data_IF_006095278891
#
_entry.id   IF_006095278891
#
_cell.length_a   1.000
_cell.length_b   1.000
_cell.length_c   1.000
_cell.angle_alpha   90.00
_cell.angle_beta   90.00
_cell.angle_gamma   90.00
#
_symmetry.space_group_name_H-M   'P 1'
#
loop_
_entity.id
_entity.type
_entity.pdbx_description
1 polymer ?
#
# COMPACT_ATOMS: atom_id res chain seq x y z
N UNK A 1 -85.70 7.50 -10.32
CA UNK A 1 -86.25 6.07 -10.88
C UNK A 1 -85.54 5.58 -12.57
N UNK A 2 -84.53 5.25 -13.26
CA UNK A 2 -83.84 3.30 -12.08
C UNK A 2 -82.83 3.43 -12.44
N UNK A 3 -81.73 3.37 -11.79
CA UNK A 3 -81.58 1.62 -11.34
C UNK A 3 -81.10 0.86 -12.83
N UNK A 4 -79.50 0.06 -12.60
CA UNK A 4 -78.84 0.03 -11.56
C UNK A 4 -78.09 -0.52 -12.53
N UNK A 5 -77.00 -1.42 -11.71
CA UNK A 5 -75.87 -2.35 -11.96
C UNK A 5 -74.64 -1.92 -12.66
N UNK A 6 -73.25 -2.06 -12.35
CA UNK A 6 -72.22 -2.83 -11.07
C UNK A 6 -70.80 -2.57 -11.03
N UNK A 7 -70.67 -2.64 -9.34
CA UNK A 7 -69.27 -2.95 -9.04
C UNK A 7 -68.07 -2.10 -9.69
N UNK A 8 -67.32 -1.22 -9.12
CA UNK A 8 -66.52 -1.11 -7.91
C UNK A 8 -65.34 -0.64 -8.75
N UNK A 9 -65.72 0.95 -9.37
CA UNK A 9 -64.35 1.54 -9.29
C UNK A 9 -63.65 2.52 -8.21
N UNK A 10 -63.99 1.27 -7.14
CA UNK A 10 -62.94 1.57 -5.45
C UNK A 10 -61.75 1.39 -5.16
N UNK A 11 -61.44 0.30 -6.16
CA UNK A 11 -59.64 -0.47 -6.09
C UNK A 11 -58.81 0.40 -6.54
N UNK A 12 -58.98 0.78 -8.22
CA UNK A 12 -57.99 1.88 -9.10
C UNK A 12 -57.52 3.08 -7.98
N UNK A 13 -58.40 3.60 -6.98
CA UNK A 13 -57.54 4.87 -6.96
C UNK A 13 -56.75 4.56 -5.73
N UNK A 14 -56.89 3.42 -4.63
CA UNK A 14 -56.08 3.50 -3.39
C UNK A 14 -54.64 2.71 -4.01
N UNK A 15 -54.73 1.90 -5.29
CA UNK A 15 -52.97 1.98 -5.88
C UNK A 15 -52.18 2.90 -6.25
N UNK A 16 -52.87 4.09 -6.58
CA UNK A 16 -52.15 5.39 -7.39
C UNK A 16 -51.42 6.25 -5.81
N UNK A 17 -51.96 6.12 -5.21
CA UNK A 17 -51.21 6.79 -3.71
C UNK A 17 -50.65 6.27 -2.50
N UNK A 18 -49.96 4.79 -3.02
CA UNK A 18 -49.44 3.73 -2.08
C UNK A 18 -48.04 3.59 -2.87
N UNK A 19 -47.75 3.84 -4.10
CA UNK A 19 -46.59 3.80 -5.23
C UNK A 19 -45.84 4.75 -5.31
N UNK A 20 -45.98 6.30 -4.42
CA UNK A 20 -45.42 7.11 -4.32
C UNK A 20 -44.81 7.93 -3.02
N UNK A 21 -44.97 6.25 -2.19
CA UNK A 21 -44.34 6.95 -0.69
C UNK A 21 -42.85 6.18 -0.58
N UNK A 22 -42.18 5.60 -1.53
CA UNK A 22 -40.62 5.18 -1.08
C UNK A 22 -39.91 5.06 -1.89
N UNK A 23 -40.01 6.31 -2.33
CA UNK A 23 -38.40 6.99 -2.56
C UNK A 23 -37.84 6.91 -1.44
N UNK A 24 -37.60 5.84 -1.08
CA UNK A 24 -35.73 5.27 -0.37
C UNK A 24 -35.09 6.27 -0.62
N UNK A 25 -34.92 8.15 0.04
CA UNK A 25 -34.13 8.72 -0.20
C UNK A 25 -32.90 7.59 0.29
N UNK A 26 -32.12 7.21 -0.38
CA UNK A 26 -30.98 6.40 0.17
C UNK A 26 -29.77 7.82 0.06
N UNK A 27 -30.34 8.42 1.38
CA UNK A 27 -29.32 9.87 2.00
C UNK A 27 -28.18 9.36 1.73
N UNK A 28 -27.46 10.05 0.87
CA UNK A 28 -26.20 9.96 0.66
C UNK A 28 -25.59 10.75 2.18
N UNK A 29 -25.09 9.74 2.77
CA UNK A 29 -24.88 9.91 3.96
C UNK A 29 -23.46 10.82 3.88
N UNK A 30 -23.67 12.21 3.79
CA UNK A 30 -22.43 13.36 3.57
C UNK A 30 -21.36 13.12 4.99
N UNK A 31 -20.96 12.32 4.42
CA UNK A 31 -19.49 11.94 5.43
C UNK A 31 -18.92 13.20 5.89
N UNK A 32 -18.99 13.43 7.20
CA UNK A 32 -17.91 14.96 7.66
C UNK A 32 -16.85 13.92 7.07
N UNK A 33 -15.76 15.27 6.95
CA UNK A 33 -14.26 15.02 6.78
C UNK A 33 -13.90 14.74 7.95
N UNK A 34 -12.92 13.71 8.15
CA UNK A 34 -11.94 13.10 9.56
C UNK A 34 -12.55 11.82 9.74
N UNK A 35 -12.00 11.54 11.09
CA UNK A 35 -12.32 9.76 11.62
C UNK A 35 -12.82 9.78 13.08
N UNK A 36 -13.53 9.32 13.62
CA UNK A 36 -13.44 9.08 14.45
C UNK A 36 -12.89 8.17 15.78
N UNK A 37 -12.56 8.58 16.91
CA UNK A 37 -11.30 8.46 18.18
C UNK A 37 -12.07 7.21 18.34
N UNK A 38 -10.97 6.24 18.77
CA UNK A 38 -10.97 4.84 19.11
C UNK A 38 -11.42 5.04 20.41
N UNK A 39 -12.70 4.50 20.93
CA UNK A 39 -13.42 4.67 22.19
C UNK A 39 -12.60 4.14 22.97
N UNK A 40 -12.19 4.54 24.46
CA UNK A 40 -11.41 3.86 25.32
C UNK A 40 -12.70 3.61 26.57
N UNK A 41 -12.70 2.66 26.58
CA UNK A 41 -13.76 1.79 27.34
C UNK A 41 -15.56 1.77 26.95
N UNK A 42 -16.11 1.24 27.53
CA UNK A 42 -17.55 1.75 27.43
C UNK A 42 -18.18 2.86 27.76
N UNK A 43 -19.13 3.53 27.25
CA UNK A 43 -19.82 4.56 27.46
C UNK A 43 -20.50 4.17 27.80
N UNK A 44 -21.97 5.29 27.79
CA UNK A 44 -22.89 4.97 28.25
C UNK A 44 -24.02 4.69 26.98
N UNK A 45 -24.53 3.35 27.05
CA UNK A 45 -25.29 3.18 25.93
C UNK A 45 -26.76 3.61 25.15
N UNK A 46 -26.60 5.14 24.82
CA UNK A 46 -27.37 5.85 24.71
C UNK A 46 -27.02 6.43 23.15
N UNK A 47 -28.07 6.16 21.83
CA UNK A 47 -28.11 6.25 20.66
C UNK A 47 -28.29 8.11 20.66
N UNK A 48 -27.76 9.17 20.35
CA UNK A 48 -27.22 10.67 20.80
C UNK A 48 -27.10 10.84 19.02
N UNK A 49 -27.22 10.00 18.39
CA UNK A 49 -26.92 10.33 16.60
C UNK A 49 -27.12 9.09 15.99
N UNK A 50 -27.75 8.95 14.66
CA UNK A 50 -27.32 8.20 13.77
C UNK A 50 -26.70 7.96 12.55
N UNK A 51 -26.25 9.30 12.38
CA UNK A 51 -25.08 9.71 11.10
C UNK A 51 -24.71 10.91 11.38
N UNK A 52 -23.56 11.38 10.67
CA UNK A 52 -22.79 12.67 10.83
C UNK A 52 -23.83 13.48 10.16
N UNK A 53 -25.03 13.53 9.72
CA UNK A 53 -25.81 14.49 9.10
C UNK A 53 -26.99 14.56 10.65
N UNK A 54 -26.86 14.33 11.57
CA UNK A 54 -27.50 15.08 12.62
C UNK A 54 -26.23 15.36 13.81
N UNK A 55 -25.45 15.63 13.54
CA UNK A 55 -24.28 16.07 14.14
C UNK A 55 -24.29 17.68 13.27
N UNK A 56 -23.84 18.68 14.75
CA UNK A 56 -23.84 20.10 14.59
C UNK A 56 -22.71 20.40 14.06
N UNK A 57 -22.05 21.23 13.33
CA UNK A 57 -20.76 22.17 13.22
C UNK A 57 -20.08 21.30 12.90
N UNK A 58 -20.55 20.43 11.50
CA UNK A 58 -19.47 19.23 11.02
C UNK A 58 -18.80 18.01 11.68
N UNK A 59 -19.46 17.75 12.74
CA UNK A 59 -19.16 16.71 13.48
C UNK A 59 -19.33 15.59 13.00
N UNK A 60 -18.65 14.43 13.40
CA UNK A 60 -19.20 12.67 13.39
C UNK A 60 -19.55 12.02 14.51
N UNK A 61 -20.73 11.21 13.64
CA UNK A 61 -21.37 10.61 14.74
C UNK A 61 -20.72 9.34 15.21
N UNK A 62 -19.80 8.91 16.34
CA UNK A 62 -19.21 8.07 16.53
C UNK A 62 -19.50 7.05 17.84
N UNK A 63 -18.88 6.26 17.64
CA UNK A 63 -19.07 5.07 18.74
C UNK A 63 -18.71 5.53 20.12
N UNK A 64 -19.12 5.74 21.25
CA UNK A 64 -18.58 6.09 22.48
C UNK A 64 -18.43 4.28 23.00
N UNK A 65 -18.22 3.40 22.64
CA UNK A 65 -18.34 2.10 23.25
C UNK A 65 -19.24 1.66 23.31
N UNK A 66 -20.40 1.96 23.64
CA UNK A 66 -21.65 1.25 23.40
C UNK A 66 -23.23 2.18 22.79
N UNK A 67 -22.94 3.35 22.62
CA UNK A 67 -23.53 4.01 21.66
C UNK A 67 -23.06 4.98 20.79
N UNK A 68 -23.76 5.38 20.20
CA UNK A 68 -23.48 6.81 19.61
C UNK A 68 -23.32 8.28 19.63
N UNK A 69 -22.40 8.97 19.33
CA UNK A 69 -22.45 10.30 19.96
C UNK A 69 -21.67 11.30 19.42
N UNK A 70 -22.52 12.30 18.83
CA UNK A 70 -21.91 13.25 18.25
C UNK A 70 -20.32 13.98 18.65
N UNK A 71 -18.96 14.28 18.10
CA UNK A 71 -17.87 14.39 18.25
C UNK A 71 -17.31 15.18 17.26
N UNK A 72 -16.60 15.67 17.57
CA UNK A 72 -15.50 16.45 17.30
C UNK A 72 -14.77 15.67 15.72
N UNK A 73 -14.35 15.58 14.68
CA UNK A 73 -14.29 15.15 13.48
C UNK A 73 -12.52 15.02 14.26
N UNK A 74 -11.96 13.54 14.57
CA UNK A 74 -10.66 13.31 15.15
C UNK A 74 -9.77 13.63 13.51
N UNK A 75 -8.83 14.28 13.72
CA UNK A 75 -7.96 14.79 12.36
C UNK A 75 -7.15 13.85 12.68
N UNK A 76 -7.23 12.64 11.54
CA UNK A 76 -6.27 11.56 11.60
C UNK A 76 -4.82 12.43 11.33
N UNK A 77 -4.45 12.51 12.41
CA UNK A 77 -3.04 12.85 11.73
C UNK A 77 -2.05 11.97 10.95
N UNK A 78 -1.71 13.17 9.90
CA UNK A 78 -0.73 12.80 8.81
C UNK A 78 -0.01 11.70 9.48
N UNK A 79 0.63 10.85 9.41
CA UNK A 79 1.82 9.81 9.43
C UNK A 79 3.25 11.22 9.70
N UNK A 80 3.54 11.85 10.57
CA UNK A 80 4.59 12.87 11.03
C UNK A 80 5.93 11.97 10.42
N UNK A 81 6.50 12.82 9.36
CA UNK A 81 7.52 11.88 8.79
C UNK A 81 8.83 11.52 9.47
N UNK A 82 9.41 10.45 9.07
CA UNK A 82 10.27 9.93 10.20
C UNK A 82 9.58 8.45 10.57
N UNK A 83 10.63 7.47 11.44
CA UNK A 83 10.52 6.46 11.52
C UNK A 83 10.54 6.57 13.50
N UNK A 84 9.69 5.44 14.03
CA UNK A 84 9.98 5.15 15.56
C UNK A 84 11.21 4.82 15.85
N UNK A 85 12.10 4.80 16.85
CA UNK A 85 13.00 4.48 17.11
C UNK A 85 12.81 2.93 17.13
N UNK A 86 14.01 2.37 16.55
CA UNK A 86 14.26 1.00 17.23
C UNK A 86 14.53 0.67 18.44
N UNK A 87 13.34 0.61 19.57
CA UNK A 87 13.69 0.21 20.99
C UNK A 87 14.45 -1.09 21.05
N UNK A 88 15.63 -0.87 21.40
CA UNK A 88 16.86 -2.08 21.86
C UNK A 88 16.40 -1.65 23.44
N UNK A 89 15.38 -1.49 23.76
CA UNK A 89 15.21 -1.70 25.54
C UNK A 89 15.72 -2.95 25.65
N UNK A 90 16.88 -3.36 26.03
CA UNK A 90 17.05 -4.28 27.11
C UNK A 90 15.71 -4.61 27.99
N UNK A 91 15.76 -5.97 28.30
CA UNK A 91 14.42 -6.20 28.82
C UNK A 91 14.50 -6.13 30.14
N UNK A 92 15.07 -5.19 31.03
CA UNK A 92 14.81 -4.53 32.24
C UNK A 92 14.12 -3.69 33.46
N UNK A 93 14.17 -2.09 31.95
CA UNK A 93 13.63 -1.54 33.03
C UNK A 93 12.17 -1.39 31.96
N UNK A 94 10.84 -2.19 32.82
CA UNK A 94 9.74 -1.73 31.88
C UNK A 94 8.89 -0.48 32.87
N UNK A 95 9.17 0.47 32.26
CA UNK A 95 8.38 1.62 32.72
C UNK A 95 6.87 1.57 32.81
N UNK A 96 6.37 2.54 33.69
CA UNK A 96 4.84 1.77 33.76
C UNK A 96 4.00 2.07 32.24
N UNK A 97 3.55 1.08 32.07
CA UNK A 97 2.98 1.12 31.10
C UNK A 97 1.86 1.53 30.79
N UNK A 98 1.93 2.78 29.85
CA UNK A 98 0.84 4.11 30.10
C UNK A 98 0.63 4.58 28.26
N UNK A 99 -0.26 4.29 28.27
CA UNK A 99 -0.93 4.89 26.86
C UNK A 99 -1.28 5.93 26.92
N UNK A 100 0.55 7.37 26.41
CA UNK A 100 0.56 8.36 26.07
C UNK A 100 0.29 9.24 25.48
N UNK A 101 0.08 8.34 23.80
CA UNK A 101 -0.68 9.04 22.84
C UNK A 101 -1.25 8.03 21.73
N UNK A 102 -1.64 7.86 21.19
CA UNK A 102 -2.57 6.99 20.61
C UNK A 102 -2.14 7.03 18.50
N UNK A 103 -1.91 8.39 18.11
CA UNK A 103 -1.41 8.72 16.85
C UNK A 103 -0.28 10.05 17.01
N UNK A 104 0.72 10.17 16.09
CA UNK A 104 1.48 11.15 15.88
C UNK A 104 1.10 12.47 16.22
N UNK A 105 -0.33 13.01 15.83
CA UNK A 105 -0.84 14.09 15.81
C UNK A 105 -0.78 14.67 17.43
N UNK A 106 -1.21 13.70 18.99
CA UNK A 106 -1.17 13.71 19.97
C UNK A 106 0.44 14.40 20.44
N UNK A 107 1.04 14.01 19.86
CA UNK A 107 2.50 14.53 20.24
C UNK A 107 2.75 15.77 19.42
N UNK A 108 3.72 16.58 20.13
CA UNK A 108 3.86 18.00 19.88
C UNK A 108 5.08 18.38 18.77
N UNK A 109 4.90 18.67 17.98
CA UNK A 109 6.05 19.16 17.14
C UNK A 109 6.24 18.05 16.10
N UNK A 110 7.74 17.32 15.92
CA UNK A 110 7.78 16.30 15.05
C UNK A 110 7.42 15.32 15.82
N UNK A 111 7.58 15.03 16.74
CA UNK A 111 7.33 13.95 17.70
C UNK A 111 6.47 12.72 17.52
N UNK A 112 6.66 11.73 17.20
CA UNK A 112 6.02 10.63 17.25
C UNK A 112 5.18 9.81 17.99
N UNK A 113 4.14 8.80 17.81
CA UNK A 113 3.48 8.39 18.89
C UNK A 113 4.20 6.42 18.79
N UNK A 114 5.00 6.51 19.63
CA UNK A 114 6.00 5.15 19.40
C UNK A 114 5.29 4.03 20.96
N UNK A 115 6.04 3.35 19.99
CA UNK A 115 5.64 2.01 21.35
C UNK A 115 6.96 1.86 21.78
N UNK A 116 6.74 2.19 23.31
CA UNK A 116 7.55 1.86 24.83
C UNK A 116 8.16 0.47 25.36
N UNK A 117 7.17 -0.71 24.02
CA UNK A 117 7.47 -1.91 25.05
C UNK A 117 6.22 -2.55 25.43
N UNK A 118 5.78 -1.76 26.08
CA UNK A 118 4.69 -2.03 27.25
C UNK A 118 3.51 -1.18 26.68
N UNK A 119 3.38 0.18 25.98
CA UNK A 119 2.10 1.10 25.87
C UNK A 119 2.89 2.19 24.44
N UNK A 120 2.41 3.36 24.52
CA UNK A 120 3.02 4.38 23.76
C UNK A 120 3.37 5.55 24.14
N UNK A 121 4.23 6.32 24.23
CA UNK A 121 4.88 7.48 23.86
C UNK A 121 5.53 8.62 22.89
N UNK A 122 5.37 10.11 23.24
CA UNK A 122 5.62 10.74 21.97
C UNK A 122 7.27 10.40 22.27
N UNK A 123 8.20 10.45 21.21
CA UNK A 123 9.32 10.26 20.72
C UNK A 123 10.04 10.97 19.23
N UNK A 124 10.96 11.83 19.73
CA UNK A 124 11.25 12.40 18.62
C UNK A 124 11.48 10.98 17.79
N UNK A 125 11.34 11.89 16.33
CA UNK A 125 11.21 10.88 15.33
C UNK A 125 12.50 10.10 14.89
N UNK A 126 13.47 9.24 14.40
CA UNK A 126 14.36 8.97 14.01
C UNK A 126 14.51 9.41 12.90
N UNK A 127 15.30 10.21 12.00
CA UNK A 127 15.90 10.54 10.89
C UNK A 127 16.65 9.85 10.19
N UNK A 128 16.06 9.51 9.18
CA UNK A 128 16.32 8.86 7.68
C UNK A 128 16.96 7.50 7.94
N UNK A 129 16.05 6.55 7.50
CA UNK A 129 16.91 5.70 6.56
C UNK A 129 18.12 6.03 5.63
N UNK A 130 19.37 6.24 5.55
CA UNK A 130 20.02 6.62 4.13
C UNK A 130 19.60 5.98 3.17
N UNK A 131 19.70 6.38 2.00
CA UNK A 131 19.52 5.66 0.49
C UNK A 131 20.33 4.25 0.51
N UNK A 132 19.58 3.43 -0.55
CA UNK A 132 20.27 2.08 -0.65
C UNK A 132 19.70 1.22 0.27
N UNK A 133 20.45 0.05 -0.04
CA UNK A 133 19.73 -1.24 0.77
C UNK A 133 21.23 -1.74 1.50
N UNK A 134 20.99 -2.46 2.37
CA UNK A 134 22.12 -3.31 2.62
C UNK A 134 22.56 -4.66 2.45
N UNK A 135 23.90 -4.40 2.13
CA UNK A 135 24.40 -6.01 1.85
C UNK A 135 24.33 -7.42 2.48
N UNK A 136 23.61 -8.78 2.20
CA UNK A 136 23.53 -9.71 2.63
C UNK A 136 24.64 -10.33 3.40
N UNK A 137 24.05 -10.81 4.84
CA UNK A 137 25.19 -10.70 5.71
C UNK A 137 25.55 -12.64 5.34
N UNK A 138 27.32 -12.78 4.68
CA UNK A 138 27.72 -13.69 4.42
C UNK A 138 27.88 -14.59 5.51
N UNK A 139 27.31 -15.29 6.25
CA UNK A 139 27.56 -16.02 7.44
C UNK A 139 27.29 -15.29 8.63
N UNK A 140 28.20 -15.39 9.67
CA UNK A 140 27.83 -14.36 11.38
C UNK A 140 28.95 -13.72 11.51
N UNK A 141 29.04 -12.66 11.55
CA UNK A 141 29.90 -11.44 11.60
C UNK A 141 29.94 -11.27 13.39
N UNK A 142 30.71 -10.65 14.22
CA UNK A 142 31.07 -9.71 15.42
C UNK A 142 29.62 -9.80 15.72
N UNK A 143 29.23 -10.43 16.81
CA UNK A 143 28.08 -10.19 17.60
C UNK A 143 28.22 -9.39 18.73
N UNK A 144 28.20 -7.85 18.17
CA UNK A 144 28.59 -6.70 19.12
C UNK A 144 27.44 -5.73 18.01
N UNK A 145 26.86 -4.91 18.72
CA UNK A 145 26.10 -3.63 18.31
C UNK A 145 26.65 -1.92 18.09
N UNK A 146 27.56 -2.12 16.76
CA UNK A 146 28.64 -1.14 16.89
C UNK A 146 27.87 0.13 16.34
N UNK A 147 26.31 0.19 15.94
CA UNK A 147 25.48 1.24 15.43
C UNK A 147 24.25 0.70 15.97
N UNK A 148 22.96 1.81 15.85
CA UNK A 148 22.11 1.84 16.80
C UNK A 148 20.93 2.19 15.02
N UNK A 149 21.59 2.57 14.21
CA UNK A 149 20.55 3.26 12.97
C UNK A 149 21.20 3.72 12.05
N UNK A 150 20.99 3.90 10.91
CA UNK A 150 22.28 4.76 10.01
C UNK A 150 22.72 5.99 10.37
N UNK A 151 22.25 7.13 10.85
CA UNK A 151 22.37 8.11 11.62
C UNK A 151 23.88 8.40 12.28
N UNK A 152 23.64 6.78 12.96
CA UNK A 152 25.01 6.56 14.13
C UNK A 152 26.44 6.40 13.18
N UNK A 153 25.78 5.97 11.79
CA UNK A 153 26.89 5.57 10.78
C UNK A 153 27.72 6.59 10.56
N UNK A 154 29.09 7.05 9.84
CA UNK A 154 29.08 8.62 9.14
C UNK A 154 29.13 8.66 7.37
N UNK A 155 29.21 9.56 7.00
CA UNK A 155 28.63 9.99 5.79
C UNK A 155 27.44 8.95 5.24
N UNK A 156 27.23 8.04 3.95
CA UNK A 156 25.92 7.57 3.21
C UNK A 156 26.14 6.00 4.04
N UNK A 157 26.74 5.77 4.98
CA UNK A 157 26.90 4.10 5.28
C UNK A 157 25.49 3.82 6.09
N UNK A 158 24.88 2.77 6.06
CA UNK A 158 23.81 2.29 6.60
C UNK A 158 24.46 1.39 7.88
N UNK A 159 23.38 1.28 8.97
CA UNK A 159 23.74 0.26 9.95
C UNK A 159 23.18 -1.00 9.58
N UNK A 160 23.89 -1.84 9.40
CA UNK A 160 23.44 -3.05 8.52
C UNK A 160 23.71 -4.56 9.49
N UNK A 161 22.56 -5.05 9.38
CA UNK A 161 23.60 -6.32 9.93
C UNK A 161 24.28 -7.00 9.41
N UNK A 162 25.50 -7.33 10.22
CA UNK A 162 26.59 -8.62 10.25
C UNK A 162 25.91 -9.90 10.16
N UNK A 163 24.69 -10.57 10.42
CA UNK A 163 24.68 -11.72 10.65
C UNK A 163 24.86 -12.13 12.02
N UNK A 164 24.91 -11.07 13.50
CA UNK A 164 24.71 -11.23 14.62
C UNK A 164 24.50 -10.11 14.90
N UNK A 165 25.52 -8.96 15.18
CA UNK A 165 25.14 -7.90 15.42
C UNK A 165 25.04 -6.66 14.12
N UNK A 166 25.64 -5.33 14.32
CA UNK A 166 25.09 -4.19 13.79
C UNK A 166 26.38 -3.32 13.57
N UNK A 167 26.77 -3.51 11.99
CA UNK A 167 27.98 -2.51 11.66
C UNK A 167 27.54 -1.36 10.94
N UNK A 168 28.64 -0.31 10.35
CA UNK A 168 28.14 0.18 9.40
C UNK A 168 28.64 -0.05 8.20
N UNK A 169 28.07 -0.14 7.33
CA UNK A 169 28.51 -1.10 5.63
C UNK A 169 27.99 0.09 4.74
N UNK A 170 28.97 0.10 3.99
CA UNK A 170 28.48 0.95 2.24
C UNK A 170 27.07 0.25 2.05
N UNK A 171 25.84 1.21 1.71
CA UNK A 171 24.56 0.81 1.04
C UNK A 171 25.36 0.16 -0.72
N UNK A 172 23.94 -0.70 -1.06
CA UNK A 172 23.89 -0.22 -3.02
C UNK A 172 23.24 -0.46 -3.32
N UNK A 173 23.10 -0.21 -4.03
CA UNK A 173 21.55 0.39 -4.79
C UNK A 173 20.95 -0.94 -5.92
N UNK A 174 19.72 -1.31 -5.08
CA UNK A 174 19.23 -2.53 -5.88
C UNK A 174 18.77 -1.98 -7.51
N UNK A 175 18.51 -2.82 -8.01
CA UNK A 175 18.77 -2.73 -9.64
C UNK A 175 17.33 -3.00 -9.88
N UNK A 176 16.87 -2.68 -10.90
CA UNK A 176 15.29 -3.04 -11.16
C UNK A 176 14.91 -4.32 -12.15
N UNK A 177 14.14 -4.98 -11.61
CA UNK A 177 13.35 -6.14 -12.40
C UNK A 177 13.22 -7.54 -11.33
N UNK A 178 13.06 -8.91 -11.40
CA UNK A 178 12.87 -10.07 -10.31
C UNK A 178 13.70 -10.76 -11.31
N UNK A 179 14.25 -11.39 -10.52
CA UNK A 179 15.30 -12.68 -10.61
C UNK A 179 14.16 -13.59 -11.59
N UNK A 180 14.68 -14.71 -12.48
CA UNK A 180 14.06 -15.54 -13.28
C UNK A 180 14.15 -16.64 -11.89
N UNK A 181 12.66 -17.17 -12.12
CA UNK A 181 12.33 -18.60 -11.04
C UNK A 181 13.59 -19.57 -11.65
N UNK A 182 14.64 -19.79 -11.08
CA UNK A 182 15.40 -21.23 -11.45
C UNK A 182 14.35 -22.20 -11.19
N UNK A 183 14.59 -23.07 -12.69
CA UNK A 183 14.10 -24.45 -12.03
C UNK A 183 14.53 -25.46 -11.29
N UNK A 184 13.87 -25.80 -10.24
CA UNK A 184 14.13 -26.93 -9.29
C UNK A 184 15.11 -28.10 -9.74
N UNK A 185 15.02 -28.63 -10.90
CA UNK A 185 16.16 -29.62 -11.58
C UNK A 185 17.30 -29.01 -12.13
N UNK A 186 17.68 -27.86 -12.39
CA UNK A 186 18.72 -27.37 -12.94
C UNK A 186 19.78 -26.43 -11.95
N UNK A 187 20.99 -27.45 -11.09
CA UNK A 187 22.08 -26.48 -10.45
C UNK A 187 22.69 -25.91 -11.09
N UNK A 188 22.99 -24.80 -10.69
CA UNK A 188 23.82 -23.65 -11.67
C UNK A 188 25.04 -24.42 -10.62
N UNK A 189 26.28 -23.86 -11.46
CA UNK A 189 27.99 -23.90 -10.51
C UNK A 189 27.86 -23.36 -8.70
N UNK A 190 27.82 -24.36 -8.27
CA UNK A 190 27.72 -23.67 -6.87
C UNK A 190 28.72 -22.58 -6.40
N UNK A 191 28.78 -21.66 -7.08
CA UNK A 191 29.49 -20.40 -6.89
C UNK A 191 28.66 -19.21 -6.36
N UNK A 192 29.64 -18.42 -5.53
CA UNK A 192 28.87 -16.90 -4.46
C UNK A 192 29.80 -16.07 -5.86
N UNK A 193 29.28 -15.55 -6.90
CA UNK A 193 29.89 -15.03 -7.66
C UNK A 193 29.33 -13.35 -7.42
N UNK A 194 28.52 -13.21 -7.13
CA UNK A 194 28.17 -12.06 -6.12
C UNK A 194 27.48 -12.00 -5.24
N UNK A 195 26.91 -10.75 -4.30
CA UNK A 195 26.49 -10.78 -3.13
C UNK A 195 25.09 -9.72 -2.92
N UNK A 196 25.13 -9.37 -4.18
CA UNK A 196 24.62 -7.88 -4.15
C UNK A 196 24.23 -7.70 -5.68
N UNK A 197 22.99 -6.32 -6.22
CA UNK A 197 22.81 -6.48 -7.38
C UNK A 197 24.66 -5.54 -7.87
N UNK A 198 24.49 -4.68 -6.51
CA UNK A 198 26.07 -3.77 -7.14
C UNK A 198 26.92 -4.49 -7.29
N UNK A 199 27.36 -5.67 -6.84
CA UNK A 199 28.63 -6.46 -7.57
C UNK A 199 28.41 -6.61 -8.84
N UNK A 200 27.26 -7.15 -10.11
CA UNK A 200 27.07 -7.17 -11.08
C UNK A 200 27.58 -5.65 -12.04
N UNK A 201 27.75 -5.78 -13.10
CA UNK A 201 28.09 -4.77 -14.34
C UNK A 201 26.81 -4.41 -14.52
N UNK A 202 26.81 -3.37 -15.38
CA UNK A 202 25.62 -2.86 -16.16
C UNK A 202 24.03 -3.04 -15.22
N UNK A 203 23.01 -3.23 -15.71
CA UNK A 203 21.65 -3.87 -15.35
C UNK A 203 21.63 -5.28 -14.66
N UNK A 204 22.32 -5.81 -14.67
CA UNK A 204 22.45 -7.21 -14.28
C UNK A 204 22.56 -7.39 -12.31
N UNK A 205 21.10 -8.17 -12.37
CA UNK A 205 21.06 -8.12 -10.88
C UNK A 205 21.90 -10.18 -10.49
N UNK A 206 21.44 -9.81 -8.99
CA UNK A 206 22.54 -11.37 -8.02
C UNK A 206 21.43 -12.03 -8.02
N UNK A 207 21.33 -12.91 -8.96
CA UNK A 207 20.12 -13.99 -8.99
C UNK A 207 20.79 -15.38 -8.50
N UNK A 208 19.92 -16.11 -7.78
CA UNK A 208 20.30 -17.52 -7.41
C UNK A 208 20.35 -18.12 -8.82
N UNK A 209 21.35 -19.59 -9.02
CA UNK A 209 21.52 -20.40 -10.23
C UNK A 209 20.45 -21.30 -9.51
N UNK A 210 20.07 -21.66 -8.53
CA UNK A 210 19.98 -23.01 -7.97
C UNK A 210 20.82 -23.54 -6.53
N UNK A 211 21.90 -23.29 -6.85
CA UNK A 211 23.09 -23.54 -5.86
C UNK A 211 23.59 -22.16 -5.06
N UNK A 212 24.33 -21.43 -6.03
CA UNK A 212 25.04 -20.09 -5.62
C UNK A 212 24.36 -18.38 -6.17
N UNK A 213 25.06 -18.27 -6.57
CA UNK A 213 24.68 -16.62 -7.32
C UNK A 213 25.56 -16.32 -8.09
N UNK A 214 24.74 -15.45 -9.24
CA UNK A 214 25.33 -15.18 -10.05
C UNK A 214 24.68 -13.88 -10.95
N UNK A 215 25.67 -13.06 -11.66
CA UNK A 215 25.22 -12.11 -12.51
C UNK A 215 24.31 -12.21 -13.45
N UNK A 216 23.35 -11.95 -13.69
CA UNK A 216 21.83 -12.18 -14.46
C UNK A 216 21.10 -11.24 -15.05
N UNK A 217 21.43 -11.22 -16.52
CA UNK A 217 21.30 -10.30 -17.18
C UNK A 217 19.30 -10.17 -17.30
N UNK A 218 18.76 -9.59 -17.07
CA UNK A 218 17.16 -9.75 -16.84
C UNK A 218 16.94 -9.10 -18.13
N UNK A 219 15.97 -10.24 -18.84
CA UNK A 219 14.53 -9.31 -19.55
C UNK A 219 14.37 -8.41 -19.15
N UNK A 220 14.31 -7.24 -20.32
CA UNK A 220 13.94 -5.89 -19.99
C UNK A 220 11.85 -6.06 -20.56
N UNK A 221 11.54 -5.64 -20.04
CA UNK A 221 9.97 -5.53 -19.79
C UNK A 221 10.04 -4.81 -21.09
N UNK A 222 9.35 -5.71 -22.24
CA UNK A 222 8.83 -4.19 -23.49
C UNK A 222 8.16 -3.16 -23.46
N UNK A 223 8.34 -2.30 -23.58
CA UNK A 223 8.12 -1.00 -23.71
C UNK A 223 6.14 -1.04 -24.20
N UNK A 224 5.51 -0.67 -23.89
CA UNK A 224 3.97 -0.63 -23.95
C UNK A 224 2.98 -1.42 -23.12
N UNK A 225 1.05 -1.24 -23.79
CA UNK A 225 0.14 -1.67 -23.05
C UNK A 225 -0.39 -2.66 -23.92
N UNK A 226 -0.70 -3.40 -23.22
CA UNK A 226 -1.54 -4.94 -23.98
C UNK A 226 -2.49 -4.34 -24.56
N UNK A 227 -3.62 -4.30 -25.87
CA UNK A 227 -4.47 -3.49 -26.12
C UNK A 227 -5.34 -4.20 -25.46
N UNK A 228 -6.84 -3.42 -25.39
CA UNK A 228 -8.56 -3.96 -24.25
C UNK A 228 -9.08 -4.89 -25.02
N UNK A 229 -8.47 -4.92 -26.99
CA UNK A 229 -9.42 -5.18 -27.34
C UNK A 229 -9.50 -6.65 -27.72
N UNK A 230 -10.15 -7.59 -26.75
CA UNK A 230 -10.57 -8.96 -26.93
C UNK A 230 -11.26 -9.12 -28.26
N UNK A 231 -11.20 -8.66 -29.48
CA UNK A 231 -12.24 -9.24 -30.75
C UNK A 231 -11.58 -10.40 -31.30
N UNK A 232 -11.04 -11.74 -31.14
CA UNK A 232 -10.82 -12.95 -31.86
C UNK A 232 -11.43 -13.94 -31.35
N UNK A 233 -12.20 -14.72 -32.65
CA UNK A 233 -12.98 -15.81 -32.73
C UNK A 233 -11.71 -16.77 -33.33
N UNK A 234 -11.30 -17.57 -32.37
CA UNK A 234 -10.04 -18.08 -32.38
C UNK A 234 -9.67 -19.61 -31.69
N UNK A 235 -8.89 -20.27 -31.72
CA UNK A 235 -8.76 -21.38 -30.78
C UNK A 235 -7.69 -21.05 -29.84
N UNK A 236 -8.15 -21.58 -28.58
CA UNK A 236 -7.41 -20.89 -27.51
C UNK A 236 -6.06 -22.01 -27.48
N UNK A 237 -4.29 -21.19 -27.70
CA UNK A 237 -3.25 -21.18 -27.80
C UNK A 237 -2.37 -20.36 -26.75
N UNK A 238 -1.74 -21.24 -25.90
CA UNK A 238 -0.53 -20.86 -25.14
C UNK A 238 0.68 -20.33 -26.01
N UNK A 239 0.89 -19.13 -26.57
CA UNK A 239 2.12 -18.88 -27.69
C UNK A 239 3.12 -18.72 -26.96
N UNK A 240 2.99 -17.43 -25.53
CA UNK A 240 3.91 -17.23 -24.75
C UNK A 240 3.81 -17.22 -23.83
N UNK A 241 4.41 -17.33 -22.43
CA UNK A 241 4.33 -16.64 -21.19
C UNK A 241 4.57 -15.49 -20.75
N UNK A 242 5.63 -14.90 -21.26
CA UNK A 242 6.32 -13.68 -20.91
C UNK A 242 6.62 -13.04 -21.99
N UNK A 243 6.84 -11.51 -21.73
CA UNK A 243 7.36 -10.87 -23.01
C UNK A 243 8.94 -11.64 -23.93
N UNK A 244 9.42 -12.20 -22.80
CA UNK A 244 10.67 -12.60 -23.64
C UNK A 244 10.72 -13.75 -24.44
N UNK A 245 9.39 -14.82 -24.93
CA UNK A 245 9.10 -15.58 -25.46
C UNK A 245 8.85 -15.03 -26.73
N UNK A 246 8.02 -13.43 -26.79
CA UNK A 246 7.93 -13.19 -28.12
C UNK A 246 9.37 -12.58 -28.73
N UNK A 247 8.85 -12.68 -30.26
CA UNK A 247 10.18 -12.12 -30.85
C UNK A 247 10.09 -10.43 -30.82
N UNK A 248 11.03 -9.42 -31.38
CA UNK A 248 11.38 -7.99 -31.19
C UNK A 248 10.62 -7.66 -30.51
N UNK A 249 9.84 -6.23 -30.56
CA UNK A 249 9.38 -5.22 -29.75
C UNK A 249 7.54 -6.33 -29.22
N UNK A 250 7.29 -7.31 -29.56
CA UNK A 250 5.93 -7.93 -29.09
C UNK A 250 6.24 -8.39 -27.81
N UNK A 251 5.26 -8.09 -27.14
CA UNK A 251 4.17 -8.58 -25.63
C UNK A 251 3.51 -9.41 -25.90
N UNK A 252 3.56 -10.27 -24.51
CA UNK A 252 2.68 -11.49 -24.42
C UNK A 252 1.80 -10.97 -23.71
N UNK A 253 0.36 -11.09 -24.43
CA UNK A 253 -0.98 -10.38 -24.13
C UNK A 253 -1.79 -11.24 -24.26
N UNK A 254 -2.17 -11.47 -22.83
CA UNK A 254 -3.55 -12.52 -22.17
C UNK A 254 -4.62 -12.38 -23.41
N UNK A 255 -5.10 -13.36 -24.13
CA UNK A 255 -6.40 -13.24 -25.26
C UNK A 255 -7.65 -13.92 -24.18
N UNK A 256 -8.46 -14.07 -25.24
CA UNK A 256 -9.67 -14.60 -24.16
C UNK A 256 -9.82 -15.99 -23.66
N UNK A 257 -8.43 -16.75 -23.77
CA UNK A 257 -7.56 -18.43 -23.13
C UNK A 257 -6.85 -18.58 -23.66
N UNK A 258 -5.92 -17.96 -23.57
CA UNK A 258 -4.45 -18.00 -23.41
C UNK A 258 -3.76 -17.06 -23.27
N UNK A 259 -2.01 -16.70 -24.43
CA UNK A 259 -1.76 -16.07 -24.57
C UNK A 259 -1.23 -15.74 -25.77
N UNK A 260 -0.69 -14.68 -26.74
CA UNK A 260 -0.36 -14.11 -27.62
C UNK A 260 0.93 -13.24 -28.19
N UNK A 261 1.23 -13.17 -28.41
CA UNK A 261 2.53 -12.15 -29.07
C UNK A 261 2.12 -11.01 -29.99
N UNK A 262 1.73 -9.87 -29.37
CA UNK A 262 1.07 -9.16 -30.57
C UNK A 262 2.44 -7.96 -30.28
N UNK A 263 2.55 -7.73 -31.84
CA UNK A 263 3.29 -6.08 -32.13
C UNK A 263 1.98 -5.19 -31.36
N UNK A 264 2.90 -4.21 -30.22
CA UNK A 264 2.41 -2.96 -29.92
C UNK A 264 2.48 -2.08 -31.11
N UNK A 265 1.78 -1.22 -31.43
CA UNK A 265 1.87 0.45 -32.10
C UNK A 265 2.83 1.24 -31.32
N UNK A 266 3.81 1.40 -31.67
CA UNK A 266 4.83 2.20 -31.42
C UNK A 266 3.86 3.81 -30.74
N UNK A 267 3.90 4.13 -29.95
CA UNK A 267 3.53 5.29 -29.05
C UNK A 267 3.74 6.23 -30.36
N UNK A 268 3.02 6.73 -31.40
CA UNK A 268 3.21 8.10 -31.94
C UNK A 268 3.09 8.84 -30.76
N UNK A 269 4.01 10.31 -30.94
CA UNK A 269 3.71 11.23 -29.78
C UNK A 269 2.26 11.88 -30.15
N UNK A 270 1.61 11.78 -28.53
CA UNK A 270 0.30 12.62 -29.15
C UNK A 270 0.75 13.78 -29.54
N UNK A 271 -0.28 14.28 -30.33
CA UNK A 271 -0.28 16.01 -30.37
C UNK A 271 -0.49 16.80 -29.26
N UNK A 272 0.67 17.80 -28.97
CA UNK A 272 0.70 18.52 -27.83
C UNK A 272 -0.18 19.13 -27.61
N UNK A 273 -1.17 19.40 -26.18
CA UNK A 273 -2.18 20.04 -25.86
C UNK A 273 -1.63 21.17 -25.50
N UNK A 274 -1.46 21.86 -26.45
CA UNK A 274 -1.14 23.20 -26.21
C UNK A 274 -1.92 23.94 -24.87
N UNK A 275 -1.19 24.32 -24.08
CA UNK A 275 -2.03 24.91 -23.23
C UNK A 275 -2.92 26.12 -23.26
N UNK A 276 -4.04 26.39 -23.42
CA UNK A 276 -4.85 27.43 -23.57
C UNK A 276 -4.50 28.66 -22.58
N UNK A 277 -3.62 29.86 -23.25
CA UNK A 277 -2.96 31.02 -22.71
C UNK A 277 -4.36 32.16 -22.81
N UNK A 278 -4.47 31.91 -22.01
CA UNK A 278 -5.60 33.11 -21.32
C UNK A 278 -4.90 34.23 -20.97
N UNK A 279 -4.84 35.05 -21.78
CA UNK A 279 -4.46 36.62 -21.67
C UNK A 279 -5.14 37.63 -20.99
N UNK A 280 -5.02 38.41 -20.18
CA UNK A 280 -5.85 38.67 -19.46
C UNK A 280 -7.13 39.79 -19.78
#
# INVERSE_FOLDING_TARGET
>A
MTARVCCSLISALFCFSVFCASRDAEGTATKNPGSCPKPVGAGLCVEKCSGDSNCPNNQKCCSNGCGHQCMAPYKTGSAKPGVCPRNNVKKTVVGVCAEMCSHDSDCLNDQKCCSNGCGHQCMPPYKAEKPGSCPKPVGAGVCAEMCSGDSSCPNNQKCCSNGCGHQCMAPYREKPGVCPRTPLRIKGVCAERCSHDGDCPNDEKCCSNGCGHQCTALPKDKPGVCPMSFLGKGLCKELCVNDVDCPNDEKCCSTKCGHECTPLPKAKPGPYFKPNVITP
#
